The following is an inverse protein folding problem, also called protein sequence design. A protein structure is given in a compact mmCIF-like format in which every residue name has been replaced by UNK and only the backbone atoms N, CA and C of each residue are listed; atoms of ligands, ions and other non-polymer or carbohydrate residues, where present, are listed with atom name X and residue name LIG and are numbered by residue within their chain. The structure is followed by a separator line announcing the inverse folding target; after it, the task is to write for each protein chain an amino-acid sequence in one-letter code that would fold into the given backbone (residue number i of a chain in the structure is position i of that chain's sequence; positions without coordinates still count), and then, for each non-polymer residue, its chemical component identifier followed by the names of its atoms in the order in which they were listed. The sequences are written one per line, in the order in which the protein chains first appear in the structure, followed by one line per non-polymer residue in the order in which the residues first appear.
data_IF_775015968478
#
_entry.id   IF_775015968478
#
_cell.length_a   1.000
_cell.length_b   1.000
_cell.length_c   1.000
_cell.angle_alpha   90.00
_cell.angle_beta   90.00
_cell.angle_gamma   90.00
#
_symmetry.space_group_name_H-M   'P 1'
#
loop_
_entity.id
_entity.type
_entity.pdbx_description
1 polymer ?
#
# COMPACT_ATOMS: atom_id res chain seq x y z
N UNK A 1 -19.06 25.41 10.97
CA UNK A 1 -19.65 26.56 12.26
C UNK A 1 -18.52 27.44 12.12
N UNK A 2 -18.67 29.29 12.61
CA UNK A 2 -17.90 29.36 12.09
C UNK A 2 -16.55 29.16 13.53
N UNK A 3 -16.84 28.67 14.54
CA UNK A 3 -15.90 27.94 15.37
C UNK A 3 -15.18 27.01 15.17
N UNK A 4 -15.05 26.26 13.56
CA UNK A 4 -14.24 25.35 13.35
C UNK A 4 -13.24 26.10 12.88
N UNK A 5 -11.64 25.93 12.84
CA UNK A 5 -10.87 26.18 12.37
C UNK A 5 -10.58 26.08 10.79
N UNK A 6 -11.16 25.26 10.00
CA UNK A 6 -11.29 24.66 8.82
C UNK A 6 -12.08 26.02 7.95
N UNK A 7 -13.07 26.63 9.23
CA UNK A 7 -13.86 27.40 8.39
C UNK A 7 -13.57 29.11 8.64
N UNK A 8 -12.43 29.37 9.98
CA UNK A 8 -11.84 30.25 9.92
C UNK A 8 -10.44 30.54 8.92
N UNK A 9 -10.26 29.42 8.58
CA UNK A 9 -9.08 29.49 7.72
C UNK A 9 -9.53 29.29 6.05
N UNK A 10 -10.86 29.10 5.86
CA UNK A 10 -11.37 29.56 3.94
C UNK A 10 -11.91 31.03 4.29
N UNK A 11 -12.01 31.89 5.42
CA UNK A 11 -11.86 33.42 5.50
C UNK A 11 -10.86 34.34 4.41
N UNK A 12 -9.56 32.85 4.29
CA UNK A 12 -8.49 33.99 3.68
C UNK A 12 -8.57 34.32 2.12
N UNK A 13 -9.43 33.21 1.59
CA UNK A 13 -9.93 34.04 0.55
C UNK A 13 -10.32 34.87 0.45
N UNK A 14 -11.78 35.45 1.51
CA UNK A 14 -12.34 36.26 1.43
C UNK A 14 -11.55 37.60 1.62
N UNK A 15 -10.76 37.42 2.63
CA UNK A 15 -9.67 38.37 2.43
C UNK A 15 -8.82 38.82 1.45
N UNK A 16 -8.16 38.02 0.65
CA UNK A 16 -7.68 37.97 -1.20
C UNK A 16 -8.82 38.69 -1.74
N UNK A 17 -10.32 38.04 -1.65
CA UNK A 17 -10.71 39.02 -2.84
C UNK A 17 -10.91 40.32 -2.34
N UNK A 18 -11.35 40.63 -0.84
CA UNK A 18 -11.04 41.94 -0.64
C UNK A 18 -9.90 42.80 -0.93
N UNK A 19 -8.34 42.40 -0.74
CA UNK A 19 -7.32 42.91 -1.05
C UNK A 19 -7.33 43.78 -3.01
N UNK A 20 -7.80 42.12 -3.40
CA UNK A 20 -7.96 42.63 -5.02
C UNK A 20 -9.04 43.61 -5.36
N UNK A 21 -9.89 43.99 -4.97
CA UNK A 21 -11.07 44.71 -4.95
C UNK A 21 -11.04 45.94 -4.21
N UNK A 22 -10.10 46.35 -3.13
CA UNK A 22 -9.91 47.36 -2.14
C UNK A 22 -8.43 47.80 -1.89
N UNK A 23 -7.61 47.67 -2.75
CA UNK A 23 -5.92 47.98 -2.48
C UNK A 23 -5.86 48.31 -1.06
N UNK A 24 -6.25 49.70 -1.76
CA UNK A 24 -5.43 50.65 -0.56
C UNK A 24 -6.21 50.57 0.83
N UNK A 25 -7.26 50.03 1.11
CA UNK A 25 -8.73 49.89 2.32
C UNK A 25 -8.96 48.31 3.00
N UNK A 26 -8.12 47.51 2.00
CA UNK A 26 -9.38 45.89 2.15
C UNK A 26 -8.66 45.15 3.47
N UNK A 27 -7.51 45.45 3.59
CA UNK A 27 -6.95 44.94 5.50
C UNK A 27 -7.87 45.70 6.28
N UNK A 28 -8.13 46.83 6.52
CA UNK A 28 -9.52 47.40 7.15
C UNK A 28 -10.67 46.99 6.96
N UNK A 29 -11.22 46.74 5.92
CA UNK A 29 -12.58 46.67 5.25
C UNK A 29 -12.64 44.97 6.04
N UNK A 30 -11.26 44.09 5.68
CA UNK A 30 -11.42 42.68 6.23
C UNK A 30 -11.85 42.53 7.75
N UNK A 31 -10.38 43.27 8.58
CA UNK A 31 -10.59 43.59 9.90
C UNK A 31 -12.32 43.83 10.94
N UNK A 32 -12.61 45.44 10.32
CA UNK A 32 -13.99 45.12 10.40
C UNK A 32 -15.05 44.61 9.78
N UNK A 33 -15.01 44.23 9.21
CA UNK A 33 -16.39 42.41 8.68
C UNK A 33 -16.22 41.49 9.73
N UNK A 34 -14.79 41.12 10.12
CA UNK A 34 -14.66 39.77 11.00
C UNK A 34 -15.30 40.19 12.37
N UNK A 35 -14.32 41.56 12.90
CA UNK A 35 -14.84 42.22 14.19
C UNK A 35 -16.35 42.19 13.83
N UNK A 36 -17.33 43.09 12.96
CA UNK A 36 -18.30 42.97 12.91
C UNK A 36 -19.57 41.48 12.95
N UNK A 37 -19.01 40.44 12.04
CA UNK A 37 -19.48 39.37 12.10
C UNK A 37 -19.25 38.71 13.08
N UNK A 38 -18.23 38.30 13.59
CA UNK A 38 -17.79 36.97 14.30
C UNK A 38 -16.68 37.69 15.34
N UNK A 39 -17.33 38.67 16.40
CA UNK A 39 -16.84 39.30 17.25
C UNK A 39 -15.81 38.61 18.46
N UNK A 40 -16.29 37.27 19.02
CA UNK A 40 -15.65 36.12 19.71
C UNK A 40 -15.12 35.67 19.30
N UNK A 41 -15.10 35.46 17.85
CA UNK A 41 -13.91 34.58 17.27
C UNK A 41 -12.69 35.42 16.18
N UNK A 42 -13.13 36.76 16.29
CA UNK A 42 -11.86 37.14 15.84
C UNK A 42 -10.49 37.12 15.95
N UNK A 43 -10.21 37.07 16.86
CA UNK A 43 -8.75 37.10 17.53
C UNK A 43 -8.39 35.73 16.99
N UNK A 44 -9.10 34.35 16.60
CA UNK A 44 -8.92 33.19 16.45
C UNK A 44 -8.67 32.95 14.73
N UNK A 45 -9.39 34.27 14.08
CA UNK A 45 -9.54 33.93 12.72
C UNK A 45 -8.45 34.58 12.53
N UNK A 46 -8.08 35.79 13.05
CA UNK A 46 -6.80 36.51 12.56
C UNK A 46 -5.43 36.10 13.22
N UNK A 47 -5.21 35.05 13.79
CA UNK A 47 -4.52 34.17 13.90
C UNK A 47 -4.28 32.82 13.06
N UNK A 48 -5.40 32.33 12.81
CA UNK A 48 -5.49 31.07 11.79
C UNK A 48 -5.00 31.57 10.56
N UNK A 49 -5.53 33.10 10.03
CA UNK A 49 -4.92 33.80 8.69
C UNK A 49 -3.50 34.06 9.02
N UNK A 50 -3.09 34.65 9.41
CA UNK A 50 -1.98 35.46 9.75
C UNK A 50 -0.98 34.08 9.47
N UNK A 51 -1.01 33.00 10.33
CA UNK A 51 -0.31 31.65 10.21
C UNK A 51 -0.42 30.69 8.93
N UNK A 52 -1.90 31.09 7.48
CA UNK A 52 -1.62 30.49 6.10
C UNK A 52 -0.85 31.55 5.53
N UNK A 53 -1.08 32.67 5.61
CA UNK A 53 -0.11 33.39 4.93
C UNK A 53 1.34 33.60 5.33
N UNK A 54 1.77 32.94 6.39
CA UNK A 54 3.49 32.71 6.71
C UNK A 54 3.17 31.32 6.02
N UNK A 55 2.79 30.22 6.26
CA UNK A 55 2.39 29.29 5.28
C UNK A 55 2.90 29.36 3.71
N UNK A 56 1.77 30.25 3.34
CA UNK A 56 1.72 30.53 2.28
C UNK A 56 3.35 30.94 1.26
N UNK A 57 3.56 31.89 2.10
CA UNK A 57 4.54 32.52 2.04
C UNK A 57 5.92 31.80 1.79
N UNK A 58 5.89 30.82 2.73
CA UNK A 58 7.26 29.95 2.95
C UNK A 58 6.74 28.47 1.79
N UNK A 59 5.52 28.56 1.48
CA UNK A 59 5.43 27.61 0.18
C UNK A 59 5.98 28.06 -0.99
N UNK A 60 5.94 29.31 -1.31
CA UNK A 60 6.36 30.27 -2.49
C UNK A 60 7.91 30.76 -2.47
N UNK A 61 8.66 30.29 -1.01
CA UNK A 61 9.74 31.10 -1.26
C UNK A 61 10.77 29.66 -1.56
N UNK A 62 10.22 28.37 -0.97
CA UNK A 62 10.86 27.28 -0.72
C UNK A 62 10.76 26.25 -1.85
N UNK A 63 9.74 26.54 -2.93
CA UNK A 63 8.90 25.97 -4.48
C UNK A 63 9.69 25.07 -5.20
N UNK A 64 10.65 25.69 -5.35
CA UNK A 64 11.69 24.72 -6.06
C UNK A 64 12.49 23.35 -5.32
N UNK A 65 13.10 24.05 -3.94
CA UNK A 65 13.34 22.83 -3.63
C UNK A 65 11.60 22.17 -3.11
N UNK A 66 10.86 22.20 -3.30
CA UNK A 66 9.73 21.57 -2.91
C UNK A 66 9.45 20.47 -3.97
N UNK A 67 9.93 21.44 -5.07
CA UNK A 67 8.83 20.80 -6.65
C UNK A 67 10.34 19.69 -6.80
N UNK A 68 11.60 19.38 -6.25
CA UNK A 68 12.87 18.86 -6.45
C UNK A 68 12.44 17.46 -5.20
N UNK A 69 11.67 17.02 -4.39
CA UNK A 69 11.57 15.93 -3.18
C UNK A 69 10.14 15.15 -4.07
N UNK A 70 10.60 14.27 -3.83
CA UNK A 70 9.46 13.07 -3.73
C UNK A 70 8.40 13.60 -3.15
N UNK A 71 7.16 12.99 -3.81
CA UNK A 71 5.97 13.22 -2.83
C UNK A 71 5.90 13.09 -1.75
N UNK A 72 6.45 12.11 -1.11
CA UNK A 72 6.57 11.66 0.11
C UNK A 72 7.23 12.69 1.31
N UNK A 73 8.44 12.91 0.47
CA UNK A 73 9.30 13.92 1.37
C UNK A 73 8.89 15.29 1.41
N UNK A 74 7.97 15.76 0.48
CA UNK A 74 7.43 16.75 -0.07
C UNK A 74 6.73 16.87 1.18
N UNK A 75 5.31 15.85 1.16
CA UNK A 75 4.62 15.83 2.26
C UNK A 75 4.85 16.34 3.78
N UNK A 76 6.25 15.07 3.78
CA UNK A 76 6.36 14.73 5.43
C UNK A 76 6.82 16.29 5.89
N UNK A 77 7.89 17.43 4.49
CA UNK A 77 7.73 19.06 4.99
C UNK A 77 6.51 19.49 5.03
N UNK A 78 5.77 19.30 4.11
CA UNK A 78 4.32 20.41 4.18
C UNK A 78 3.74 19.99 5.51
N UNK A 79 3.59 19.13 6.08
CA UNK A 79 3.35 18.55 7.57
C UNK A 79 3.85 19.00 8.51
N UNK A 80 5.25 19.28 8.59
CA UNK A 80 6.26 19.55 9.78
C UNK A 80 6.30 21.18 9.58
N UNK A 81 6.05 21.74 8.61
CA UNK A 81 5.80 23.14 8.79
C UNK A 81 4.24 23.80 9.05
N UNK A 82 3.40 22.50 8.87
CA UNK A 82 1.96 22.87 9.09
C UNK A 82 1.88 22.76 10.99
N UNK A 83 2.43 21.87 11.71
CA UNK A 83 3.01 21.62 12.60
C UNK A 83 3.75 22.73 13.58
N UNK A 84 4.86 23.52 12.66
CA UNK A 84 5.68 24.29 13.18
C UNK A 84 4.58 25.70 13.46
N UNK A 85 3.80 25.73 12.56
CA UNK A 85 2.82 27.25 12.82
C UNK A 85 1.46 27.23 13.77
N UNK A 86 0.69 26.18 13.16
CA UNK A 86 -0.05 25.99 13.92
C UNK A 86 -0.25 24.82 15.44
N UNK A 87 0.83 23.74 15.83
CA UNK A 87 0.99 22.85 16.72
C UNK A 87 -0.33 21.81 16.17
N UNK A 88 -1.31 21.79 17.47
CA UNK A 88 -2.28 20.70 17.17
C UNK A 88 -3.62 21.06 16.03
N UNK A 89 -3.48 22.59 15.81
CA UNK A 89 -4.92 22.88 14.94
C UNK A 89 -4.15 22.64 13.80
N UNK A 90 -3.39 22.56 13.29
CA UNK A 90 -3.05 21.91 11.85
C UNK A 90 -3.86 21.12 11.39
N UNK A 91 -4.35 19.31 12.17
CA UNK A 91 -4.88 18.87 12.16
C UNK A 91 -6.13 18.91 11.63
N UNK A 92 -7.06 19.88 12.06
CA UNK A 92 -8.44 20.42 12.14
C UNK A 92 -8.20 21.52 11.05
N UNK A 93 -7.40 22.06 10.64
CA UNK A 93 -7.16 22.93 9.62
C UNK A 93 -7.11 22.37 8.27
N UNK A 94 -6.12 21.36 8.32
CA UNK A 94 -6.19 20.11 6.97
C UNK A 94 -7.08 18.83 7.18
N UNK A 95 -8.39 18.68 8.05
CA UNK A 95 -8.56 18.03 8.34
C UNK A 95 -9.35 17.20 6.69
N UNK A 96 -9.41 17.45 5.87
CA UNK A 96 -10.11 17.33 4.98
C UNK A 96 -9.75 16.57 3.98
N UNK A 97 -8.38 17.27 3.74
CA UNK A 97 -6.83 16.42 3.39
C UNK A 97 -6.66 14.69 3.47
N UNK A 98 -7.06 15.06 5.22
CA UNK A 98 -6.42 13.55 5.68
C UNK A 98 -7.52 12.81 5.57
N UNK A 99 -9.19 13.23 5.68
CA UNK A 99 -10.39 12.78 5.68
C UNK A 99 -10.37 12.14 3.74
N UNK A 100 -9.60 12.59 3.08
CA UNK A 100 -9.89 12.30 1.61
C UNK A 100 -8.97 10.85 1.56
N UNK A 101 -7.65 10.89 2.22
CA UNK A 101 -6.52 9.79 2.43
C UNK A 101 -7.60 9.17 2.56
N UNK A 102 -8.00 9.17 4.36
CA UNK A 102 -8.26 7.75 4.63
C UNK A 102 -9.79 7.35 3.75
N UNK A 103 -10.38 8.27 2.74
CA UNK A 103 -11.70 7.37 2.27
C UNK A 103 -10.97 6.93 1.28
N UNK A 104 -10.01 6.99 0.14
CA UNK A 104 -8.86 6.63 -0.89
C UNK A 104 -8.17 5.33 -0.36
N UNK A 105 -8.40 5.29 0.97
CA UNK A 105 -7.59 3.77 1.74
C UNK A 105 -8.85 3.12 1.73
N UNK A 106 -10.15 3.20 2.04
CA UNK A 106 -11.42 2.70 2.20
C UNK A 106 -11.81 2.36 0.99
N UNK A 107 -11.68 2.82 0.08
CA UNK A 107 -12.23 2.69 -1.54
C UNK A 107 -10.91 1.93 -1.85
N UNK A 108 -10.25 1.91 -1.41
CA UNK A 108 -8.94 0.65 -2.33
C UNK A 108 -8.68 -0.66 -1.44
N UNK A 109 -9.60 -0.82 0.09
CA UNK A 109 -9.86 -1.96 0.54
C UNK A 109 -11.27 -2.26 -0.20
N UNK A 110 -12.04 -2.03 -0.75
CA UNK A 110 -13.20 -2.47 -1.63
C UNK A 110 -12.70 -2.69 -2.17
N UNK A 111 -12.41 -2.37 -3.19
CA UNK A 111 -11.17 -2.67 -4.35
C UNK A 111 -10.71 -4.22 -4.49
N UNK A 112 -9.89 -4.09 -3.52
CA UNK A 112 -9.19 -5.38 -3.15
C UNK A 112 -10.13 -6.51 -2.41
N UNK A 113 -11.03 -6.24 -1.60
CA UNK A 113 -12.28 -7.56 -1.39
C UNK A 113 -13.10 -7.99 -2.71
N UNK A 114 -13.79 -7.09 -3.67
CA UNK A 114 -13.82 -7.52 -4.23
C UNK A 114 -13.20 -7.94 -5.31
N UNK A 115 -12.20 -8.11 -5.73
CA UNK A 115 -11.27 -8.58 -6.99
C UNK A 115 -11.17 -10.21 -6.27
N UNK A 116 -10.75 -10.10 -4.56
CA UNK A 116 -10.66 -11.02 -3.68
C UNK A 116 -11.87 -11.83 -4.03
N UNK A 117 -13.12 -11.70 -4.35
CA UNK A 117 -13.95 -12.28 -4.71
C UNK A 117 -14.83 -12.79 -6.33
N UNK A 118 -14.22 -12.17 -6.80
CA UNK A 118 -14.53 -12.13 -8.47
C UNK A 118 -13.79 -13.54 -9.11
N UNK A 119 -14.34 -14.55 -8.05
CA UNK A 119 -13.64 -15.77 -8.77
C UNK A 119 -13.78 -16.39 -10.34
N UNK A 120 -14.99 -15.70 -11.36
CA UNK A 120 -15.16 -16.17 -12.65
C UNK A 120 -14.26 -15.08 -13.21
N UNK A 121 -14.06 -13.45 -12.73
CA UNK A 121 -13.43 -12.61 -13.67
C UNK A 121 -11.54 -13.13 -14.19
N UNK A 122 -11.63 -12.68 -15.19
CA UNK A 122 -10.13 -13.15 -15.44
C UNK A 122 -9.07 -12.48 -14.78
N UNK A 123 -7.46 -12.85 -15.02
CA UNK A 123 -6.70 -12.34 -14.42
C UNK A 123 -6.05 -10.87 -15.24
N UNK A 124 -6.24 -10.71 -16.01
CA UNK A 124 -5.88 -9.54 -17.12
C UNK A 124 -7.27 -7.95 -17.05
N UNK A 125 -8.25 -8.93 -16.12
CA UNK A 125 -9.35 -8.04 -16.25
C UNK A 125 -9.27 -7.29 -14.85
N UNK A 126 -8.82 -8.26 -13.89
CA UNK A 126 -8.75 -7.83 -12.69
C UNK A 126 -7.34 -7.20 -12.60
N UNK A 127 -6.50 -7.21 -13.37
CA UNK A 127 -5.56 -6.41 -13.55
C UNK A 127 -5.33 -5.13 -13.96
N UNK A 128 -6.41 -5.25 -14.55
CA UNK A 128 -6.89 -3.56 -15.25
C UNK A 128 -7.84 -3.29 -13.87
N UNK A 129 -8.83 -3.61 -13.23
CA UNK A 129 -9.49 -3.28 -12.85
C UNK A 129 -8.54 -2.53 -10.99
N UNK A 130 -7.01 -3.10 -10.69
CA UNK A 130 -7.04 -2.81 -9.64
C UNK A 130 -5.70 -1.32 -10.36
N UNK A 131 -5.85 -1.86 -11.76
CA UNK A 131 -4.67 -0.49 -12.18
C UNK A 131 -5.88 0.56 -12.16
N UNK A 132 -6.85 0.63 -12.85
CA UNK A 132 -7.90 1.65 -12.76
C UNK A 132 -8.29 2.41 -11.74
N UNK A 133 -8.20 1.26 -10.22
CA UNK A 133 -8.55 1.81 -8.82
C UNK A 133 -7.35 2.65 -8.41
N UNK A 134 -6.25 2.43 -8.34
CA UNK A 134 -5.15 2.67 -8.11
C UNK A 134 -5.27 4.11 -8.87
N UNK A 135 -5.17 4.23 -10.11
CA UNK A 135 -5.04 5.49 -10.62
C UNK A 135 -6.66 6.65 -10.47
N UNK A 136 -7.17 6.07 -10.36
CA UNK A 136 -8.56 6.57 -9.72
C UNK A 136 -8.60 7.50 -7.93
N UNK A 137 -7.81 6.53 -7.33
CA UNK A 137 -7.84 6.72 -5.76
C UNK A 137 -6.83 7.27 -4.86
N UNK A 138 -5.64 7.50 -5.85
CA UNK A 138 -4.09 7.23 -5.25
C UNK A 138 -3.62 8.41 -6.41
N UNK A 139 -3.57 8.30 -7.73
CA UNK A 139 -3.04 9.34 -8.56
C UNK A 139 -2.93 10.75 -7.88
N UNK A 140 -0.94 11.18 -8.07
CA UNK A 140 -0.62 12.38 -7.57
C UNK A 140 -0.36 12.10 -5.71
N UNK A 141 -0.86 11.39 -5.15
CA UNK A 141 -0.77 11.16 -3.88
C UNK A 141 0.41 10.81 -3.13
N UNK A 142 0.81 10.34 -2.20
CA UNK A 142 1.53 10.18 -1.30
C UNK A 142 1.72 8.82 -1.67
N UNK A 143 0.28 8.22 -1.20
CA UNK A 143 0.42 6.80 -1.36
C UNK A 143 1.02 6.40 -2.89
N UNK A 144 0.66 6.06 -4.19
CA UNK A 144 1.14 6.66 -5.15
C UNK A 144 2.33 6.50 -5.65
N UNK A 145 3.09 7.62 -5.01
CA UNK A 145 4.55 7.92 -4.73
C UNK A 145 5.49 6.49 -3.89
N UNK A 146 4.63 5.83 -2.94
CA UNK A 146 5.22 4.76 -2.66
C UNK A 146 4.94 3.35 -3.43
N UNK A 147 3.70 3.37 -3.97
CA UNK A 147 4.21 2.18 -5.12
C UNK A 147 4.65 2.17 -5.94
N UNK A 148 5.31 0.69 -6.09
CA UNK A 148 6.26 0.34 -7.27
C UNK A 148 5.62 -0.42 -7.53
N UNK A 149 6.21 -1.36 -9.11
CA UNK A 149 5.52 -2.72 -9.56
C UNK A 149 5.94 -3.61 -8.70
N UNK A 150 6.83 -3.74 -7.93
CA UNK A 150 7.04 -4.98 -6.95
C UNK A 150 5.78 -4.70 -5.54
N UNK A 151 5.49 -3.58 -5.13
CA UNK A 151 4.15 -3.52 -4.15
C UNK A 151 2.63 -4.07 -4.90
N UNK A 152 2.92 -3.62 -6.29
CA UNK A 152 1.32 -3.99 -7.19
C UNK A 152 1.38 -5.30 -6.99
N UNK A 153 2.71 -6.08 -7.38
CA UNK A 153 2.69 -7.02 -8.08
C UNK A 153 2.05 -8.46 -6.49
N UNK A 154 2.96 -8.16 -5.84
CA UNK A 154 2.39 -8.43 -4.39
C UNK A 154 1.49 -9.23 -3.68
N UNK A 155 1.03 -7.21 -4.19
CA UNK A 155 -0.54 -6.70 -3.74
C UNK A 155 -1.59 -8.28 -4.14
N UNK A 156 -0.96 -8.28 -5.80
CA UNK A 156 -1.94 -8.89 -6.75
C UNK A 156 -2.27 -9.90 -6.45
N UNK A 157 -0.75 -10.69 -6.47
CA UNK A 157 -0.23 -12.18 -5.98
C UNK A 157 -0.76 -12.36 -4.33
N UNK A 158 -1.30 -11.68 -3.80
CA UNK A 158 -1.83 -12.12 -2.75
C UNK A 158 -3.53 -12.63 -2.46
N UNK A 159 -3.98 -12.09 -3.88
CA UNK A 159 -5.79 -12.47 -3.57
C UNK A 159 -5.80 -13.89 -3.72
N UNK A 160 -6.67 -14.32 -2.97
CA UNK A 160 -7.26 -15.46 -3.07
C UNK A 160 -8.05 -16.03 -4.45
N UNK A 161 -8.52 -15.14 -5.15
CA UNK A 161 -9.24 -15.22 -6.62
C UNK A 161 -8.21 -15.29 -7.66
N UNK A 162 -6.89 -14.91 -7.35
CA UNK A 162 -5.73 -14.78 -8.31
C UNK A 162 -5.10 -16.02 -7.98
N UNK A 163 -4.47 -16.19 -6.84
CA UNK A 163 -3.97 -17.52 -6.43
C UNK A 163 -4.76 -19.13 -7.10
N UNK A 164 -6.61 -18.72 -6.98
CA UNK A 164 -7.17 -20.05 -7.43
C UNK A 164 -7.01 -20.03 -9.13
N UNK A 165 -7.09 -19.36 -10.03
CA UNK A 165 -6.59 -18.96 -11.67
C UNK A 165 -5.77 -19.96 -11.59
N UNK A 166 -4.44 -19.43 -11.15
CA UNK A 166 -3.07 -20.12 -11.15
C UNK A 166 -2.92 -21.31 -10.91
N UNK A 167 -3.19 -21.57 -9.41
CA UNK A 167 -3.53 -22.93 -9.21
C UNK A 167 -4.11 -23.98 -10.35
N UNK A 168 -5.51 -23.86 -10.80
CA UNK A 168 -6.02 -24.52 -11.62
C UNK A 168 -4.99 -24.59 -12.80
N UNK A 169 -3.97 -23.51 -13.77
CA UNK A 169 -3.21 -23.86 -14.62
C UNK A 169 -2.33 -24.81 -14.78
N UNK A 170 -1.87 -25.36 -16.10
CA UNK A 170 -0.61 -26.26 -16.10
C UNK A 170 0.86 -24.90 -15.26
N UNK A 171 1.67 -25.78 -14.94
CA UNK A 171 3.07 -25.25 -14.56
C UNK A 171 3.51 -24.25 -15.44
N UNK A 172 3.76 -24.61 -16.60
CA UNK A 172 4.52 -23.70 -17.93
C UNK A 172 2.94 -22.13 -17.89
N UNK A 173 1.79 -22.72 -18.63
CA UNK A 173 0.56 -21.46 -18.61
C UNK A 173 0.77 -20.59 -17.59
N UNK A 174 0.63 -21.53 -16.21
CA UNK A 174 0.78 -20.30 -14.95
C UNK A 174 2.69 -19.31 -15.30
N UNK A 175 3.47 -20.12 -15.47
CA UNK A 175 4.23 -19.23 -15.45
C UNK A 175 4.55 -18.01 -16.23
N UNK A 176 3.70 -18.48 -18.01
CA UNK A 176 3.87 -16.93 -18.76
C UNK A 176 2.88 -16.12 -18.06
N UNK A 177 1.90 -16.93 -17.44
CA UNK A 177 0.80 -15.41 -17.34
C UNK A 177 0.96 -15.06 -16.32
N UNK A 178 2.15 -15.83 -14.87
CA UNK A 178 2.76 -14.51 -14.18
C UNK A 178 3.80 -14.21 -14.46
N UNK A 179 4.25 -14.15 -15.45
CA UNK A 179 5.09 -13.36 -16.08
C UNK A 179 4.39 -11.97 -17.21
N UNK A 180 3.08 -12.39 -17.95
CA UNK A 180 2.20 -11.82 -18.17
C UNK A 180 1.87 -10.29 -17.98
N UNK A 181 1.67 -10.88 -16.22
CA UNK A 181 0.87 -10.02 -15.25
C UNK A 181 2.22 -8.97 -14.77
N UNK A 182 3.74 -9.51 -14.60
CA UNK A 182 4.83 -8.71 -14.76
C UNK A 182 5.20 -7.81 -15.59
N UNK A 183 4.67 -7.82 -16.92
CA UNK A 183 4.98 -7.23 -18.22
C UNK A 183 3.89 -6.19 -17.80
N UNK A 184 2.85 -6.39 -17.46
CA UNK A 184 1.81 -5.47 -17.77
C UNK A 184 1.94 -4.04 -16.93
N UNK A 185 2.67 -4.99 -15.45
CA UNK A 185 2.87 -3.39 -14.62
C UNK A 185 4.13 -2.93 -14.59
N UNK A 186 4.72 -3.54 -15.92
CA UNK A 186 5.57 -2.54 -16.00
C UNK A 186 6.81 -2.93 -15.84
N UNK A 187 7.73 -4.16 -15.43
CA UNK A 187 8.49 -5.04 -15.20
C UNK A 187 9.28 -4.99 -16.40
N UNK A 188 10.74 -4.85 -16.59
CA UNK A 188 11.63 -5.37 -17.87
C UNK A 188 11.61 -6.92 -17.67
N UNK A 189 11.85 -7.25 -19.59
CA UNK A 189 12.12 -8.88 -19.35
C UNK A 189 13.26 -9.00 -18.46
N UNK A 190 14.28 -8.47 -18.10
CA UNK A 190 15.49 -8.99 -17.53
C UNK A 190 15.03 -8.97 -15.82
N UNK A 191 14.05 -8.63 -15.38
CA UNK A 191 13.75 -8.51 -14.15
C UNK A 191 12.69 -9.68 -14.23
N UNK A 192 11.95 -9.75 -15.73
CA UNK A 192 10.93 -11.09 -15.45
C UNK A 192 11.58 -12.46 -15.54
N UNK A 193 12.80 -12.35 -15.97
CA UNK A 193 13.77 -13.68 -16.36
C UNK A 193 14.28 -14.01 -14.60
N UNK A 194 14.90 -12.94 -14.41
CA UNK A 194 14.99 -12.80 -12.74
C UNK A 194 14.30 -13.60 -11.77
N UNK A 195 12.69 -12.91 -12.02
CA UNK A 195 11.64 -13.60 -11.04
C UNK A 195 11.43 -14.79 -11.40
N UNK A 196 11.12 -15.08 -12.78
CA UNK A 196 10.71 -16.44 -13.24
C UNK A 196 11.68 -18.00 -12.72
N UNK A 197 13.20 -17.56 -12.65
CA UNK A 197 14.30 -18.30 -12.63
C UNK A 197 13.68 -18.61 -11.26
N UNK A 198 13.63 -17.64 -9.88
CA UNK A 198 13.36 -17.82 -8.78
C UNK A 198 12.00 -18.67 -8.09
N UNK A 199 10.66 -18.26 -9.47
CA UNK A 199 9.80 -19.33 -9.32
C UNK A 199 9.65 -20.72 -9.76
N UNK A 200 10.44 -21.22 -10.79
CA UNK A 200 11.07 -22.54 -10.75
C UNK A 200 11.79 -22.94 -9.83
N UNK A 201 13.25 -22.61 -8.96
CA UNK A 201 13.65 -22.83 -7.99
C UNK A 201 12.26 -23.21 -6.51
N UNK A 202 11.50 -22.76 -6.71
CA UNK A 202 10.11 -22.54 -5.75
C UNK A 202 9.08 -23.32 -6.43
N UNK A 203 9.18 -23.93 -7.50
CA UNK A 203 8.05 -25.01 -7.78
C UNK A 203 9.12 -25.89 -7.55
N UNK A 204 10.47 -26.67 -7.93
CA UNK A 204 10.71 -27.85 -7.73
C UNK A 204 11.20 -27.93 -6.20
N UNK A 205 10.97 -27.05 -4.99
CA UNK A 205 11.17 -27.17 -3.78
C UNK A 205 9.66 -27.50 -3.12
N UNK A 206 8.80 -26.90 -3.74
CA UNK A 206 7.51 -27.42 -2.98
C UNK A 206 7.07 -28.38 -4.28
N UNK A 207 7.13 -29.18 -5.34
CA UNK A 207 6.83 -30.32 -5.81
C UNK A 207 8.02 -31.64 -4.64
N UNK A 208 9.35 -31.05 -4.31
CA UNK A 208 10.12 -32.14 -3.52
C UNK A 208 9.33 -32.04 -2.18
N UNK A 209 9.11 -31.21 -1.70
CA UNK A 209 7.61 -30.89 -0.64
C UNK A 209 6.90 -31.76 -0.32
N UNK A 210 5.70 -31.90 -1.10
CA UNK A 210 4.85 -32.40 -1.66
C UNK A 210 4.90 -34.22 -1.95
N UNK A 211 5.90 -34.22 -2.56
CA UNK A 211 6.35 -35.90 -3.41
C UNK A 211 6.98 -36.75 -1.55
N UNK A 212 7.69 -35.93 -0.86
CA UNK A 212 8.25 -35.76 0.54
C UNK A 212 6.62 -36.08 1.75
N UNK A 213 6.12 -35.16 1.53
CA UNK A 213 5.06 -35.30 2.46
C UNK A 213 3.65 -36.57 2.03
N UNK A 214 3.38 -36.69 0.69
CA UNK A 214 3.02 -38.63 0.21
C UNK A 214 3.98 -39.73 1.08
N UNK A 215 5.17 -40.03 0.54
CA UNK A 215 5.77 -40.99 0.91
C UNK A 215 5.90 -40.57 2.59
N UNK A 216 5.73 -39.52 3.68
CA UNK A 216 6.18 -39.70 5.10
C UNK A 216 4.44 -39.84 5.48
N UNK A 217 3.21 -39.94 4.63
CA UNK A 217 2.12 -40.23 5.27
C UNK A 217 2.02 -41.62 4.48
N UNK A 218 2.32 -42.58 3.83
CA UNK A 218 2.89 -43.57 3.50
C UNK A 218 3.29 -44.58 4.74
N UNK A 219 4.42 -44.26 5.21
CA UNK A 219 5.50 -44.46 6.14
C UNK A 219 4.50 -44.24 7.82
N UNK A 220 4.06 -43.04 8.02
CA UNK A 220 2.72 -43.15 9.38
C UNK A 220 1.85 -43.79 8.84
N UNK A 221 1.40 -44.49 8.01
CA UNK A 221 0.58 -45.41 7.95
C UNK A 221 1.24 -47.03 8.02
N UNK A 222 1.93 -47.27 8.18
CA UNK A 222 2.47 -48.45 7.62
C UNK A 222 3.95 -49.30 8.61
N UNK A 223 4.14 -48.34 9.72
CA UNK A 223 5.39 -48.57 10.49
C UNK A 223 4.91 -48.12 11.94
N UNK A 224 5.55 -49.67 12.38
CA UNK A 224 5.55 -49.11 14.11
C UNK A 224 6.40 -48.16 14.27
N UNK A 225 6.51 -47.16 15.56
CA UNK A 225 6.82 -46.49 16.15
C UNK A 225 8.47 -46.49 16.07
N UNK A 226 8.86 -47.28 16.70
CA UNK A 226 10.30 -48.00 16.55
C UNK A 226 11.05 -47.87 15.48
N UNK A 227 10.54 -48.56 14.01
CA UNK A 227 11.04 -48.07 13.06
C UNK A 227 10.69 -46.70 12.05
N UNK A 228 9.60 -45.97 12.55
CA UNK A 228 9.03 -45.15 11.98
C UNK A 228 10.50 -44.01 11.97
N UNK A 229 10.48 -43.59 12.91
CA UNK A 229 11.62 -42.53 13.12
C UNK A 229 12.80 -42.64 12.67
N UNK A 230 13.68 -43.78 12.44
CA UNK A 230 14.72 -44.24 11.60
C UNK A 230 14.37 -43.66 9.88
N UNK A 231 13.04 -44.31 9.50
CA UNK A 231 12.72 -44.09 8.51
C UNK A 231 12.49 -42.71 8.21
N UNK A 232 11.88 -42.00 8.99
CA UNK A 232 11.56 -40.71 8.54
C UNK A 232 12.70 -39.59 8.41
N UNK A 233 13.75 -40.36 9.08
CA UNK A 233 15.15 -39.48 9.19
C UNK A 233 15.66 -39.56 8.09
N UNK A 234 15.66 -41.14 7.00
CA UNK A 234 16.11 -41.65 5.61
C UNK A 234 15.04 -40.33 4.83
N UNK A 235 14.09 -40.60 5.37
CA UNK A 235 13.00 -39.94 3.89
C UNK A 235 13.53 -38.45 3.91
N UNK A 236 13.65 -37.76 5.25
CA UNK A 236 14.14 -36.12 5.06
C UNK A 236 15.52 -36.41 4.34
N UNK A 237 16.48 -36.93 4.61
CA UNK A 237 18.03 -37.24 3.77
C UNK A 237 17.72 -37.51 2.42
N UNK A 238 17.01 -38.14 1.96
CA UNK A 238 16.46 -38.30 0.60
C UNK A 238 15.56 -37.24 0.11
N UNK A 239 14.85 -36.51 0.86
CA UNK A 239 14.42 -35.20 0.00
C UNK A 239 14.85 -33.85 -0.16
N UNK A 240 15.66 -33.63 1.08
CA UNK A 240 16.19 -32.34 1.42
C UNK A 240 17.50 -32.28 1.92
N UNK A 241 18.54 -33.21 1.74
CA UNK A 241 19.72 -33.15 2.02
C UNK A 241 20.61 -32.82 3.03
N UNK A 242 20.90 -31.30 2.92
CA UNK A 242 21.16 -30.58 3.82
C UNK A 242 20.84 -29.41 4.86
N UNK A 243 18.80 -29.75 3.99
CA UNK A 243 18.06 -29.28 4.99
C UNK A 243 17.41 -30.60 5.82
N UNK A 244 17.81 -31.49 6.05
CA UNK A 244 16.88 -32.53 6.59
C UNK A 244 16.64 -32.08 8.03
N UNK A 245 18.03 -31.89 8.66
CA UNK A 245 18.16 -31.44 10.52
C UNK A 245 17.30 -30.23 10.47
N UNK A 246 16.93 -29.27 9.67
CA UNK A 246 16.01 -27.89 9.58
C UNK A 246 14.66 -28.62 9.39
N UNK A 247 14.48 -29.44 8.53
CA UNK A 247 12.75 -29.91 7.98
C UNK A 247 12.29 -30.89 9.37
N UNK A 248 13.69 -31.79 9.94
CA UNK A 248 12.91 -32.23 11.35
C UNK A 248 12.66 -31.71 12.48
N UNK A 249 13.51 -30.82 13.08
CA UNK A 249 13.36 -29.60 14.13
C UNK A 249 11.80 -28.97 13.72
N UNK A 250 11.54 -28.41 12.29
CA UNK A 250 10.36 -27.73 12.44
C UNK A 250 9.25 -28.93 12.53
N UNK A 251 9.29 -30.16 12.00
CA UNK A 251 8.13 -30.76 12.77
C UNK A 251 8.37 -30.92 14.07
N UNK A 252 9.04 -31.03 14.52
CA UNK A 252 9.53 -31.48 16.37
C UNK A 252 8.68 -30.27 16.69
N UNK A 253 8.70 -28.80 16.27
CA UNK A 253 7.78 -28.04 17.00
C UNK A 253 6.77 -27.77 16.28
N UNK A 254 6.26 -28.46 15.43
CA UNK A 254 4.44 -28.71 14.73
C UNK A 254 4.21 -27.84 13.96
N UNK A 255 5.90 -27.26 13.16
CA UNK A 255 5.62 -26.58 11.88
C UNK A 255 5.76 -26.81 10.65
N UNK A 256 4.82 -27.45 10.15
CA UNK A 256 4.68 -28.57 8.64
C UNK A 256 4.83 -27.07 7.93
N UNK A 257 5.86 -27.04 7.22
CA UNK A 257 6.68 -26.45 6.29
C UNK A 257 5.43 -26.11 5.04
N UNK A 258 5.38 -27.86 4.49
CA UNK A 258 4.47 -28.01 3.32
C UNK A 258 3.02 -28.30 3.69
N UNK A 259 2.41 -28.02 4.76
CA UNK A 259 1.03 -27.87 4.93
C UNK A 259 0.76 -26.79 4.72
N UNK A 260 1.12 -25.62 4.68
CA UNK A 260 1.15 -23.78 4.23
C UNK A 260 0.65 -23.61 2.88
N UNK A 261 -0.18 -23.11 2.47
CA UNK A 261 -0.71 -22.61 1.31
C UNK A 261 0.47 -22.16 0.75
N UNK A 262 0.39 -22.43 -0.67
CA UNK A 262 1.50 -22.08 -1.27
C UNK A 262 0.70 -20.31 -2.32
N UNK A 263 1.96 -19.56 -2.90
CA UNK A 263 1.37 -18.78 -3.39
C UNK A 263 2.33 -18.06 -4.67
N UNK A 264 1.70 -19.20 -5.56
CA UNK A 264 2.29 -18.53 -7.06
C UNK A 264 2.51 -17.25 -7.25
N UNK A 265 3.78 -16.38 -7.98
CA UNK A 265 4.35 -15.47 -8.22
C UNK A 265 4.19 -14.50 -6.89
N UNK A 266 4.69 -15.41 -5.28
CA UNK A 266 4.53 -14.67 -4.67
C UNK A 266 6.09 -15.12 -3.40
N UNK A 267 5.99 -16.52 -3.32
CA UNK A 267 6.54 -17.16 -2.40
C UNK A 267 6.87 -18.95 -2.65
#
# INVERSE_FOLDING_TARGET
HIAELKVQASLLTVKRYILEKYPESGEERFTRLVLAAFPEFAESIFRVIEGLERYQNWVSEEYLYLEELSPLAKNGMLWEKRREIFGSDAELIWQDEKDNLNQSKLRMQEVFHQLDQSNETSLDEKLFQLRSAIDENLAGSVQDAALSEGVISRAFFNLSSVQKGLSEMPAEERQIEIDNIRRQLGYSEEQIETLAAKDQEREARWQTGYAYMAERAELVASLDAEQLDESLAELRQKYFEHEAVTIQREEEMDFWRFNRPRKFGNN
#
